data_IF_835957765969
#
_entry.id   IF_835957765969
#
_cell.length_a   1.000
_cell.length_b   1.000
_cell.length_c   1.000
_cell.angle_alpha   90.00
_cell.angle_beta   90.00
_cell.angle_gamma   90.00
#
_symmetry.space_group_name_H-M   'P 1'
#
loop_
_entity.id
_entity.type
_entity.pdbx_description
1 polymer ?
#
# COMPACT_ATOMS: atom_id res chain seq x y z
N UNK A 1 9.68 -20.67 -18.14
CA UNK A 1 8.69 -20.44 -17.20
C UNK A 1 8.94 -19.13 -16.51
N UNK A 2 8.18 -18.25 -16.90
CA UNK A 2 8.54 -17.25 -15.99
C UNK A 2 8.17 -17.33 -14.27
N UNK A 3 9.00 -16.93 -13.66
CA UNK A 3 8.89 -17.02 -12.36
C UNK A 3 8.04 -15.89 -11.77
N UNK A 4 7.01 -16.36 -11.30
CA UNK A 4 5.88 -15.68 -10.90
C UNK A 4 5.63 -15.14 -9.44
N UNK A 5 6.21 -14.04 -9.37
CA UNK A 5 6.96 -13.70 -7.87
C UNK A 5 5.52 -13.63 -6.81
N UNK A 6 6.12 -14.30 -6.05
CA UNK A 6 5.17 -14.84 -4.78
C UNK A 6 5.18 -13.33 -3.46
N UNK A 7 5.36 -12.75 -3.34
CA UNK A 7 5.51 -11.33 -2.77
C UNK A 7 5.84 -9.94 -3.50
N UNK A 8 5.10 -9.07 -3.13
CA UNK A 8 5.64 -7.85 -3.44
C UNK A 8 5.51 -6.58 -2.67
N UNK A 9 6.47 -5.66 -2.02
CA UNK A 9 6.24 -4.44 -1.27
C UNK A 9 6.84 -3.27 -2.50
N UNK A 10 5.77 -2.43 -2.15
CA UNK A 10 6.34 -1.26 -2.16
C UNK A 10 5.93 0.28 -1.77
N UNK A 11 7.01 0.57 -1.69
CA UNK A 11 6.48 1.95 -0.94
C UNK A 11 7.16 3.77 -1.41
N UNK A 12 5.94 4.65 -1.27
CA UNK A 12 6.68 6.04 -1.45
C UNK A 12 5.81 7.12 -0.55
N UNK A 13 6.91 8.34 -0.42
CA UNK A 13 6.55 9.39 0.45
C UNK A 13 6.20 10.55 -0.57
N UNK A 14 4.89 10.97 -0.10
CA UNK A 14 4.00 11.94 -0.48
C UNK A 14 4.58 13.42 0.87
N UNK A 15 5.64 13.98 -0.05
CA UNK A 15 6.73 15.29 0.62
C UNK A 15 5.25 16.46 1.36
N UNK A 16 4.46 16.76 -0.28
CA UNK A 16 3.35 17.60 0.42
C UNK A 16 2.10 17.46 1.59
N UNK A 17 2.01 16.23 2.05
CA UNK A 17 1.55 15.04 3.11
C UNK A 17 2.46 15.31 4.24
N UNK A 18 3.54 15.08 4.17
CA UNK A 18 4.71 14.04 5.48
C UNK A 18 4.22 12.56 5.75
N UNK A 19 3.74 12.25 4.48
CA UNK A 19 3.26 10.59 5.05
C UNK A 19 3.99 9.92 4.36
N UNK A 20 4.13 8.19 4.51
CA UNK A 20 4.57 7.49 3.13
C UNK A 20 3.75 6.41 3.16
N UNK A 21 3.12 6.44 2.21
CA UNK A 21 2.38 5.02 1.52
C UNK A 21 3.74 3.97 1.50
N UNK A 22 2.64 2.32 2.05
CA UNK A 22 3.63 1.14 1.60
C UNK A 22 2.49 -0.10 1.01
N UNK A 23 2.34 -0.08 0.39
CA UNK A 23 1.84 -1.36 -0.40
C UNK A 23 2.47 -2.77 -0.05
N UNK A 24 1.86 -4.19 0.21
CA UNK A 24 2.38 -5.40 0.61
C UNK A 24 1.15 -6.16 -0.38
N UNK A 25 1.51 -7.25 -0.65
CA UNK A 25 0.69 -8.19 -1.36
C UNK A 25 1.61 -9.32 -1.59
N UNK A 26 0.76 -10.73 -1.44
CA UNK A 26 0.96 -11.62 -1.77
C UNK A 26 -0.15 -12.28 -3.27
N UNK A 27 0.74 -12.97 -4.37
CA UNK A 27 -0.07 -13.46 -5.35
C UNK A 27 -0.28 -15.14 -5.19
N UNK A 28 0.23 -15.70 -4.15
CA UNK A 28 0.36 -17.15 -4.56
C UNK A 28 -0.33 -17.41 -3.21
N UNK A 29 -1.15 -16.64 -2.02
CA UNK A 29 -1.22 -16.97 -0.42
C UNK A 29 -2.51 -17.45 -0.93
N UNK A 30 -3.26 -18.41 -0.57
CA UNK A 30 -4.62 -18.83 -0.23
C UNK A 30 -4.90 -18.46 1.25
N UNK A 31 -5.26 -17.40 1.54
CA UNK A 31 -6.03 -16.53 2.68
C UNK A 31 -7.42 -16.55 2.88
N UNK A 32 -8.17 -16.65 4.10
CA UNK A 32 -9.52 -16.49 3.90
C UNK A 32 -9.87 -14.65 4.23
N UNK A 33 -8.72 -14.31 4.33
CA UNK A 33 -9.31 -12.89 4.51
C UNK A 33 -8.48 -11.66 3.48
N UNK A 34 -7.43 -11.93 3.75
CA UNK A 34 -6.83 -10.54 2.77
C UNK A 34 -5.65 -11.17 2.38
N UNK A 35 -4.64 -10.67 0.74
CA UNK A 35 -3.83 -11.04 0.35
C UNK A 35 -2.13 -10.15 0.39
N UNK A 36 -3.31 -8.82 0.87
CA UNK A 36 -2.02 -7.66 1.20
C UNK A 36 -2.68 -6.27 1.99
N UNK A 37 -2.30 -5.52 1.75
CA UNK A 37 -2.52 -4.01 2.50
C UNK A 37 -1.89 -3.21 1.80
N UNK A 38 -2.77 -1.74 1.70
CA UNK A 38 -1.90 -0.35 1.53
C UNK A 38 -1.88 0.42 2.36
N UNK A 39 -0.94 0.53 3.75
CA UNK A 39 -0.84 1.26 4.72
C UNK A 39 -0.46 2.39 4.92
N UNK A 40 -0.84 3.83 5.34
CA UNK A 40 -0.44 4.90 5.12
C UNK A 40 0.13 5.59 6.71
N UNK A 41 1.30 5.80 6.68
CA UNK A 41 2.08 6.23 7.84
C UNK A 41 2.46 7.32 7.85
N UNK A 42 2.63 8.37 9.02
CA UNK A 42 3.38 9.58 9.23
C UNK A 42 4.50 9.52 8.95
N UNK A 43 5.16 10.51 8.66
CA UNK A 43 6.36 11.04 8.16
C UNK A 43 7.22 9.77 6.89
N UNK A 44 8.47 10.49 7.28
CA UNK A 44 9.49 9.84 6.35
C UNK A 44 9.73 8.36 6.00
N UNK A 45 10.61 8.29 7.32
CA UNK A 45 11.36 7.07 7.74
C UNK A 45 9.76 5.98 8.74
N UNK A 46 9.72 5.41 8.12
CA UNK A 46 8.25 4.48 8.84
C UNK A 46 8.89 3.16 9.21
N UNK A 47 9.15 2.50 10.26
CA UNK A 47 9.69 1.49 10.77
C UNK A 47 8.64 0.59 11.99
N UNK A 48 8.40 -0.33 12.55
CA UNK A 48 7.94 -0.82 13.42
C UNK A 48 6.86 -0.27 14.52
N UNK A 49 7.49 0.96 14.67
CA UNK A 49 6.78 1.74 15.73
C UNK A 49 5.84 2.54 15.13
N UNK A 50 5.80 3.05 13.62
CA UNK A 50 5.59 4.06 13.33
C UNK A 50 4.29 3.72 13.47
N UNK A 51 3.32 5.33 13.51
CA UNK A 51 2.11 5.18 13.33
C UNK A 51 1.21 5.20 12.30
N UNK A 52 0.18 4.38 12.05
CA UNK A 52 -0.30 4.15 10.85
C UNK A 52 -1.19 5.12 10.96
N UNK A 53 -2.30 5.77 10.49
CA UNK A 53 -2.93 6.54 10.00
C UNK A 53 -4.38 6.07 9.43
N UNK A 54 -3.75 5.21 8.13
CA UNK A 54 -4.84 4.92 7.10
C UNK A 54 -4.41 3.41 6.48
N UNK A 55 -5.00 2.38 6.03
CA UNK A 55 -4.86 1.16 5.58
C UNK A 55 -5.94 0.55 5.03
N UNK A 56 -5.63 0.39 3.35
CA UNK A 56 -6.63 -0.15 2.60
C UNK A 56 -6.40 -1.91 2.84
N UNK A 57 -7.21 -3.22 2.93
CA UNK A 57 -6.79 -4.56 2.71
C UNK A 57 -7.01 -4.71 1.64
N UNK A 58 -6.34 -5.56 1.14
CA UNK A 58 -6.15 -5.74 -0.41
C UNK A 58 -6.76 -7.58 -0.40
N UNK A 59 -7.66 -7.72 -1.34
CA UNK A 59 -8.50 -8.76 -1.77
C UNK A 59 -7.29 -9.53 -2.59
N UNK A 60 -7.55 -11.34 -2.52
CA UNK A 60 -6.72 -11.76 -3.13
C UNK A 60 -7.16 -12.04 -4.54
N UNK A 61 -6.07 -12.33 -5.00
CA UNK A 61 -6.50 -12.67 -7.06
C UNK A 61 -5.96 -11.23 -7.78
N UNK A 62 -5.31 -10.06 -6.81
CA UNK A 62 -5.32 -9.21 -7.63
C UNK A 62 -3.68 -9.77 -8.38
N UNK A 63 -3.62 -9.08 -9.69
CA UNK A 63 -2.32 -9.40 -11.09
C UNK A 63 -1.40 -8.21 -10.15
N UNK A 64 -0.16 -8.16 -10.65
CA UNK A 64 0.73 -7.40 -10.36
C UNK A 64 0.69 -5.41 -10.84
N UNK A 65 -0.09 -5.57 -12.06
CA UNK A 65 -0.60 -4.23 -12.36
C UNK A 65 -1.96 -3.98 -11.88
N UNK A 66 -2.66 -4.63 -11.42
CA UNK A 66 -3.90 -4.29 -10.45
C UNK A 66 -3.18 -3.88 -9.30
N UNK A 67 -2.71 -4.50 -8.64
CA UNK A 67 -2.23 -3.95 -7.07
C UNK A 67 -1.21 -3.07 -7.57
N UNK A 68 -0.25 -2.78 -8.40
CA UNK A 68 0.17 -1.69 -8.61
C UNK A 68 -0.44 -0.13 -9.06
N UNK A 69 -1.64 -0.58 -9.42
CA UNK A 69 -2.77 0.49 -9.77
C UNK A 69 -3.32 1.04 -8.69
N UNK A 70 -3.92 -0.17 -7.57
CA UNK A 70 -4.25 0.31 -6.46
C UNK A 70 -3.47 0.75 -5.43
N UNK A 71 -1.84 0.93 -4.99
CA UNK A 71 -1.46 1.82 -4.83
C UNK A 71 -1.32 2.98 -5.62
N UNK A 72 -1.09 3.37 -6.90
CA UNK A 72 -1.11 4.47 -7.30
C UNK A 72 -2.50 5.26 -6.97
N UNK A 73 -3.28 4.58 -7.21
CA UNK A 73 -4.68 5.27 -6.70
C UNK A 73 -4.37 6.08 -5.17
N UNK A 74 -4.30 5.35 -4.17
CA UNK A 74 -4.21 5.66 -2.85
C UNK A 74 -3.23 6.73 -2.74
N UNK A 75 -2.02 7.29 -3.36
CA UNK A 75 -0.88 8.25 -3.47
C UNK A 75 -1.79 9.42 -4.15
N UNK A 76 -2.15 8.77 -5.48
CA UNK A 76 -2.69 10.06 -6.11
C UNK A 76 -4.08 10.55 -5.45
N UNK A 77 -5.02 9.84 -4.58
CA UNK A 77 -5.83 10.56 -3.82
C UNK A 77 -5.32 11.38 -2.41
N UNK A 78 -4.47 10.65 -1.57
CA UNK A 78 -3.58 11.77 -1.03
C UNK A 78 -3.50 12.71 -1.34
N UNK A 79 -2.87 12.98 -2.80
CA UNK A 79 -2.26 13.82 -3.02
C UNK A 79 -3.05 15.08 -3.63
N UNK A 80 -3.94 14.65 -4.01
CA UNK A 80 -5.42 15.19 -4.12
C UNK A 80 -5.76 15.76 -3.29
N UNK A 81 -5.74 15.22 -2.04
CA UNK A 81 -6.54 15.51 -0.80
C UNK A 81 -8.05 15.03 -0.96
N UNK A 82 -8.13 14.06 -1.64
CA UNK A 82 -9.73 13.19 -1.56
C UNK A 82 -9.59 12.44 -0.68
N UNK A 83 -8.21 11.57 -0.13
CA UNK A 83 -7.74 10.98 0.96
C UNK A 83 -7.39 11.57 1.82
N UNK A 84 -8.32 12.34 3.09
CA UNK A 84 -7.40 12.77 4.25
C UNK A 84 -7.05 12.32 5.43
N UNK A 85 -5.71 12.61 5.28
CA UNK A 85 -4.53 12.01 6.47
C UNK A 85 -3.79 13.04 7.22
N UNK A 86 -4.31 13.65 7.29
CA UNK A 86 -3.70 15.12 7.83
C UNK A 86 -4.65 14.59 9.67
N UNK A 87 -3.99 15.21 10.81
CA UNK A 87 -4.26 14.53 12.29
C UNK A 87 -3.92 15.65 13.26
#
# INVERSE_FOLDING_TARGET
MKHMKDFEKVSDYIEGRNVTVTGTYRYNFDAARSCGAITVYNGKNVDGESFEVYSELLECGLDEEKFKARFKKVCDEIESGKLDVSF
#
